data_IF_680525919109
#
_entry.id   IF_680525919109
#
_cell.length_a   1.000
_cell.length_b   1.000
_cell.length_c   1.000
_cell.angle_alpha   90.00
_cell.angle_beta   90.00
_cell.angle_gamma   90.00
#
_symmetry.space_group_name_H-M   'P 1'
#
loop_
_entity.id
_entity.type
_entity.pdbx_description
1 polymer ?
#
# COMPACT_ATOMS: atom_id res chain seq x y z
N UNK A 1 -38.01 11.23 17.91
CA UNK A 1 -38.77 12.31 17.50
C UNK A 1 -38.14 13.25 16.94
N UNK A 2 -36.81 13.70 17.15
CA UNK A 2 -36.04 14.60 16.79
C UNK A 2 -35.64 14.20 15.01
N UNK A 3 -35.30 13.01 15.05
CA UNK A 3 -34.98 12.28 13.54
C UNK A 3 -36.64 12.48 12.46
N UNK A 4 -37.09 12.45 12.85
CA UNK A 4 -38.31 12.20 12.27
C UNK A 4 -38.49 14.05 11.85
N UNK A 5 -38.28 14.86 12.91
CA UNK A 5 -38.54 16.42 12.66
C UNK A 5 -37.48 16.25 11.58
N UNK A 6 -36.31 16.03 11.44
CA UNK A 6 -35.17 16.22 10.12
C UNK A 6 -35.29 15.91 9.07
N UNK A 7 -36.47 14.74 9.15
CA UNK A 7 -36.80 14.10 8.29
C UNK A 7 -37.76 15.21 7.09
N UNK A 8 -38.37 15.35 8.27
CA UNK A 8 -39.55 16.29 7.57
C UNK A 8 -39.49 17.82 6.85
N UNK A 9 -38.35 17.92 7.71
CA UNK A 9 -37.45 19.15 7.33
C UNK A 9 -36.73 19.42 5.92
N UNK A 10 -36.12 18.17 5.55
CA UNK A 10 -35.48 17.27 4.50
C UNK A 10 -36.42 16.97 3.30
N UNK A 11 -37.39 16.61 3.50
CA UNK A 11 -38.57 16.65 2.44
C UNK A 11 -39.59 17.90 2.19
N UNK A 12 -39.02 18.65 2.87
CA UNK A 12 -38.97 20.46 2.34
C UNK A 12 -40.37 20.72 3.44
N UNK A 13 -40.94 20.12 4.20
CA UNK A 13 -41.84 21.00 5.78
C UNK A 13 -41.11 21.49 6.77
N UNK A 14 -41.41 22.91 6.64
CA UNK A 14 -40.69 24.09 7.42
C UNK A 14 -41.61 24.00 8.33
N UNK A 15 -42.58 23.39 8.87
CA UNK A 15 -43.12 23.62 10.10
C UNK A 15 -42.24 22.97 11.06
N UNK A 16 -41.49 22.00 10.49
CA UNK A 16 -40.55 20.89 11.61
C UNK A 16 -39.36 21.99 11.68
N UNK A 17 -39.02 23.11 11.52
CA UNK A 17 -38.20 23.67 11.88
C UNK A 17 -38.16 24.44 13.30
N UNK A 18 -39.54 25.21 13.48
CA UNK A 18 -39.85 25.94 14.98
C UNK A 18 -39.57 24.74 15.93
N UNK A 19 -40.14 23.53 15.30
CA UNK A 19 -40.11 22.63 16.78
C UNK A 19 -38.60 21.82 16.69
N UNK A 20 -37.70 21.34 15.65
CA UNK A 20 -36.36 21.35 15.91
C UNK A 20 -35.64 22.53 17.17
N UNK A 21 -35.87 23.73 16.58
CA UNK A 21 -35.40 24.98 16.98
C UNK A 21 -35.61 25.11 18.60
N UNK A 22 -36.89 25.04 18.83
CA UNK A 22 -37.00 24.48 20.37
C UNK A 22 -36.75 23.17 21.13
N UNK A 23 -36.84 22.08 20.81
CA UNK A 23 -35.57 21.21 21.20
C UNK A 23 -33.83 21.39 21.20
N UNK A 24 -33.88 22.24 20.56
CA UNK A 24 -32.50 22.54 20.53
C UNK A 24 -32.27 23.37 21.53
N UNK A 25 -32.94 24.33 21.92
CA UNK A 25 -32.73 25.32 23.09
C UNK A 25 -33.07 24.33 24.16
N UNK A 26 -33.85 23.41 24.45
CA UNK A 26 -33.90 22.36 25.18
C UNK A 26 -32.99 21.05 25.31
N UNK A 27 -31.67 21.58 24.95
CA UNK A 27 -30.51 20.65 24.43
C UNK A 27 -30.76 19.47 24.09
N UNK A 28 -31.89 19.28 23.57
CA UNK A 28 -32.04 17.96 23.19
C UNK A 28 -31.51 17.30 22.40
N UNK A 29 -30.49 16.05 22.18
CA UNK A 29 -29.42 15.94 21.05
C UNK A 29 -29.77 15.54 19.69
N UNK A 30 -29.16 15.70 19.08
CA UNK A 30 -29.72 15.75 17.60
C UNK A 30 -30.76 16.90 16.92
N UNK A 31 -31.00 18.00 18.18
CA UNK A 31 -31.98 18.97 17.43
C UNK A 31 -31.19 19.65 17.04
N UNK A 32 -30.28 20.57 17.08
CA UNK A 32 -29.24 21.56 16.87
C UNK A 32 -28.69 20.79 15.44
N UNK A 33 -28.73 21.72 14.38
CA UNK A 33 -28.10 21.69 13.13
C UNK A 33 -26.39 21.58 13.02
N UNK A 34 -25.44 21.97 14.27
CA UNK A 34 -24.43 21.49 14.49
C UNK A 34 -24.08 20.46 14.66
N UNK A 35 -24.96 19.25 15.39
CA UNK A 35 -24.93 18.21 15.97
C UNK A 35 -25.31 17.43 14.26
N UNK A 36 -25.98 17.57 13.17
CA UNK A 36 -25.91 16.93 11.93
C UNK A 36 -24.82 16.27 11.82
N UNK A 37 -24.60 14.94 11.30
CA UNK A 37 -24.01 13.96 10.77
C UNK A 37 -24.29 14.62 8.90
N UNK A 38 -22.79 14.82 7.89
CA UNK A 38 -23.53 15.46 6.32
C UNK A 38 -23.37 17.00 6.26
N UNK A 39 -23.79 17.72 7.07
CA UNK A 39 -23.64 18.94 7.28
C UNK A 39 -22.59 20.17 7.97
N UNK A 40 -21.73 19.11 8.65
CA UNK A 40 -20.28 19.80 9.17
C UNK A 40 -19.45 20.23 8.02
N UNK A 41 -19.02 21.48 8.14
CA UNK A 41 -18.47 21.65 7.03
C UNK A 41 -16.65 21.09 7.34
N UNK A 42 -16.43 21.18 5.92
CA UNK A 42 -14.71 20.41 5.73
C UNK A 42 -14.11 20.77 6.99
N UNK A 43 -13.11 19.73 7.32
CA UNK A 43 -12.12 20.39 8.86
C UNK A 43 -10.99 21.46 8.01
N UNK A 44 -10.36 20.98 6.85
CA UNK A 44 -9.35 21.82 6.25
C UNK A 44 -9.48 21.47 4.76
N UNK A 45 -8.92 22.66 4.08
CA UNK A 45 -8.69 22.77 2.68
C UNK A 45 -7.31 22.59 2.21
N UNK A 46 -6.76 22.98 3.02
CA UNK A 46 -4.83 22.73 2.78
C UNK A 46 -4.85 21.37 2.10
N UNK A 47 -3.61 21.73 1.46
CA UNK A 47 -3.41 20.37 0.18
C UNK A 47 -2.49 19.25 1.14
N UNK A 48 -2.54 18.14 0.63
CA UNK A 48 -1.85 17.34 1.09
C UNK A 48 -0.18 16.81 0.89
N UNK A 49 -0.08 17.89 0.60
CA UNK A 49 1.44 18.26 0.00
C UNK A 49 2.04 18.75 1.64
N UNK A 50 1.16 19.39 2.20
CA UNK A 50 1.48 20.03 3.58
C UNK A 50 1.94 18.73 4.60
N UNK A 51 1.14 17.49 4.23
CA UNK A 51 1.40 16.70 5.50
C UNK A 51 2.31 15.61 4.77
N UNK A 52 2.80 15.34 4.00
CA UNK A 52 3.35 14.88 3.16
C UNK A 52 4.37 15.42 2.09
N UNK A 53 5.85 15.05 2.17
CA UNK A 53 6.32 15.38 1.39
C UNK A 53 6.81 14.55 0.20
N UNK A 54 6.67 12.82 0.85
CA UNK A 54 7.31 11.75 0.41
C UNK A 54 6.15 10.79 0.52
N UNK A 55 6.21 9.72 -0.72
CA UNK A 55 5.57 8.46 -1.14
C UNK A 55 6.58 7.18 -0.73
N UNK A 56 5.99 6.09 -0.63
CA UNK A 56 6.73 4.97 -0.22
C UNK A 56 6.74 4.19 -1.98
N UNK A 57 7.49 3.70 -2.50
CA UNK A 57 7.99 2.90 -3.19
C UNK A 57 6.84 1.98 -3.62
N UNK A 58 7.16 1.48 -2.23
CA UNK A 58 5.78 -0.06 -2.20
C UNK A 58 4.12 0.32 -2.55
N UNK A 59 4.10 1.75 -2.74
CA UNK A 59 2.49 2.20 -2.70
C UNK A 59 2.24 3.06 -3.69
N UNK A 60 3.44 2.71 -4.60
CA UNK A 60 3.26 4.02 -5.77
C UNK A 60 2.10 3.53 -7.13
N UNK A 61 2.26 2.30 -6.84
CA UNK A 61 1.06 0.93 -8.25
C UNK A 61 -0.07 1.82 -7.51
N UNK A 62 -0.64 1.71 -5.85
CA UNK A 62 -1.89 1.87 -5.80
C UNK A 62 -2.76 3.46 -5.82
N UNK A 63 -1.45 4.02 -5.47
CA UNK A 63 -1.36 5.62 -6.25
C UNK A 63 -2.23 5.74 -7.70
N UNK A 64 -1.57 4.77 -8.46
CA UNK A 64 -1.82 4.75 -9.99
C UNK A 64 -2.81 4.31 -10.18
N UNK A 65 -3.23 3.14 -9.27
CA UNK A 65 -4.82 2.26 -9.49
C UNK A 65 -5.94 3.43 -8.84
N UNK A 66 -5.73 3.72 -7.96
CA UNK A 66 -6.85 4.81 -7.28
C UNK A 66 -6.05 5.81 -5.88
N UNK A 67 -5.94 7.14 -6.23
CA UNK A 67 -5.74 7.95 -4.84
C UNK A 67 -6.36 7.72 -4.14
N UNK A 68 -7.35 7.92 -4.31
CA UNK A 68 -8.49 7.51 -2.88
C UNK A 68 -8.02 6.45 -2.26
N UNK A 69 -7.93 5.33 -2.68
CA UNK A 69 -7.82 4.17 -1.56
C UNK A 69 -6.25 3.91 -1.51
N UNK A 70 -5.04 4.83 -2.00
CA UNK A 70 -3.96 4.85 -1.48
C UNK A 70 -3.88 5.77 -0.54
N UNK A 71 -4.78 7.28 -0.69
CA UNK A 71 -5.00 8.07 0.64
C UNK A 71 -5.56 7.15 2.17
N UNK A 72 -6.53 6.62 2.04
CA UNK A 72 -7.41 6.00 2.78
C UNK A 72 -6.48 4.73 3.54
N UNK A 73 -6.00 3.93 2.76
CA UNK A 73 -4.67 2.58 3.01
C UNK A 73 -3.36 3.50 3.49
N UNK A 74 -3.00 4.63 3.49
CA UNK A 74 -1.68 5.26 3.75
C UNK A 74 -2.04 5.96 4.92
N UNK A 75 -3.05 7.28 5.00
CA UNK A 75 -3.46 7.45 6.54
C UNK A 75 -4.01 6.87 7.31
N UNK A 76 -5.18 6.34 7.06
CA UNK A 76 -6.20 5.75 7.90
C UNK A 76 -5.87 4.31 8.39
N UNK A 77 -6.13 4.76 9.71
CA UNK A 77 -5.85 3.26 10.68
C UNK A 77 -6.07 1.79 10.14
N UNK A 78 -5.61 1.06 9.42
CA UNK A 78 -5.63 -0.05 9.13
C UNK A 78 -5.21 -0.74 10.64
N UNK A 79 -5.86 -1.76 10.56
CA UNK A 79 -5.27 -2.86 11.75
C UNK A 79 -4.62 -4.10 10.91
N UNK A 80 -2.89 -4.19 10.92
CA UNK A 80 -2.05 -4.39 10.56
C UNK A 80 -2.51 -6.50 10.66
N UNK A 81 -3.18 -6.55 9.37
CA UNK A 81 -3.75 -8.17 9.04
C UNK A 81 -2.90 -8.93 9.30
N UNK A 82 -3.44 -10.11 9.67
CA UNK A 82 -2.11 -10.96 9.59
C UNK A 82 -1.34 -11.70 8.41
N UNK A 83 -1.67 -11.55 7.32
CA UNK A 83 -0.42 -11.67 6.12
C UNK A 83 0.29 -10.66 5.69
N UNK A 84 0.38 -9.52 6.45
CA UNK A 84 1.06 -8.79 6.53
C UNK A 84 2.06 -8.61 7.58
N UNK A 85 1.88 -9.60 9.25
CA UNK A 85 2.62 -9.95 9.80
C UNK A 85 3.37 -10.99 9.33
N UNK A 86 2.92 -11.49 8.74
CA UNK A 86 3.70 -13.35 7.96
C UNK A 86 4.64 -12.55 7.11
N UNK A 87 4.13 -11.84 6.17
CA UNK A 87 4.93 -10.59 5.36
C UNK A 87 6.22 -10.48 5.68
N UNK A 88 6.28 -9.48 6.93
CA UNK A 88 6.95 -8.70 7.27
C UNK A 88 8.31 -10.05 8.34
N UNK A 89 7.90 -10.63 8.40
CA UNK A 89 8.57 -11.94 9.30
C UNK A 89 9.07 -13.15 8.27
N UNK A 90 9.00 -12.88 6.56
CA UNK A 90 9.33 -13.75 5.64
C UNK A 90 10.60 -12.90 5.17
N UNK A 91 10.23 -11.31 4.97
CA UNK A 91 11.33 -10.35 4.66
C UNK A 91 12.39 -10.75 5.51
N UNK A 92 12.01 -10.38 6.93
CA UNK A 92 13.24 -10.01 8.02
C UNK A 92 13.76 -11.98 7.82
N UNK A 93 13.07 -12.87 7.32
CA UNK A 93 14.18 -14.36 7.41
C UNK A 93 14.85 -13.67 5.96
N UNK A 94 14.53 -13.70 4.92
CA UNK A 94 15.36 -13.51 4.05
C UNK A 94 16.51 -12.42 4.26
N UNK A 95 16.35 -10.93 4.92
CA UNK A 95 17.23 -10.36 5.61
C UNK A 95 18.78 -10.90 5.95
N UNK A 96 18.06 -11.79 7.11
CA UNK A 96 19.19 -12.42 8.00
C UNK A 96 19.53 -13.61 7.55
N UNK A 97 19.33 -13.92 6.18
CA UNK A 97 19.57 -15.21 5.67
C UNK A 97 21.66 -15.41 5.76
N UNK A 98 22.39 -14.44 5.92
CA UNK A 98 23.07 -14.90 6.04
C UNK A 98 24.25 -15.15 7.68
N UNK A 99 23.41 -15.20 8.77
CA UNK A 99 23.49 -15.34 9.49
C UNK A 99 22.66 -16.71 10.17
N UNK A 100 21.51 -16.85 9.61
CA UNK A 100 20.64 -17.78 10.51
C UNK A 100 20.09 -18.33 8.83
N UNK A 101 19.28 -19.61 8.68
CA UNK A 101 18.63 -19.99 7.76
C UNK A 101 17.72 -19.73 7.96
N UNK A 102 16.24 -19.18 6.94
CA UNK A 102 15.27 -19.00 6.88
C UNK A 102 14.29 -19.55 7.47
N UNK A 103 14.17 -20.72 7.40
CA UNK A 103 13.25 -21.44 8.50
C UNK A 103 13.77 -21.52 9.78
N UNK A 104 15.18 -21.51 10.00
CA UNK A 104 15.19 -21.29 11.87
C UNK A 104 15.02 -19.98 12.02
N UNK A 105 15.30 -19.15 11.23
CA UNK A 105 14.77 -17.56 11.62
C UNK A 105 13.20 -17.93 11.96
N UNK A 106 12.14 -18.28 11.13
CA UNK A 106 10.49 -18.27 11.05
C UNK A 106 10.58 -18.76 12.10
N UNK A 107 11.11 -19.92 12.45
CA UNK A 107 10.80 -20.89 14.00
C UNK A 107 11.11 -20.09 15.43
N UNK A 108 12.30 -19.10 15.40
CA UNK A 108 12.44 -18.46 16.44
C UNK A 108 11.39 -17.03 16.79
N UNK A 109 11.00 -16.80 15.77
CA UNK A 109 10.79 -15.45 15.79
C UNK A 109 8.86 -15.66 15.62
N UNK A 110 8.30 -16.69 15.68
CA UNK A 110 7.25 -17.34 15.32
C UNK A 110 6.42 -16.68 16.74
N UNK A 111 6.67 -16.46 17.94
CA UNK A 111 5.59 -16.22 18.79
C UNK A 111 5.30 -15.27 19.11
N UNK A 112 6.20 -14.15 17.70
CA UNK A 112 5.75 -12.68 17.74
C UNK A 112 4.00 -12.40 17.05
N UNK A 113 3.75 -13.74 16.38
CA UNK A 113 2.90 -13.41 15.42
C UNK A 113 1.15 -13.68 16.76
N UNK A 114 0.28 -12.59 16.46
CA UNK A 114 -0.47 -12.97 17.48
C UNK A 114 -1.85 -14.06 16.28
N UNK A 115 -2.64 -15.12 17.24
CA UNK A 115 -3.59 -15.53 16.79
C UNK A 115 -4.92 -15.83 17.59
N UNK A 116 -6.27 -15.43 16.88
CA UNK A 116 -7.30 -15.55 17.11
C UNK A 116 -7.11 -17.61 18.09
N UNK A 117 -6.89 -18.75 17.35
CA UNK A 117 -7.07 -19.82 17.47
C UNK A 117 -5.70 -20.60 17.03
N UNK A 118 -5.47 -21.66 17.58
CA UNK A 118 -4.48 -22.47 17.77
C UNK A 118 -4.73 -23.28 16.38
N UNK A 119 -6.04 -23.80 16.14
CA UNK A 119 -5.69 -23.98 14.52
C UNK A 119 -5.59 -23.12 13.38
N UNK A 120 -5.69 -22.52 13.69
CA UNK A 120 -5.36 -21.40 12.60
C UNK A 120 -3.68 -21.20 12.48
N UNK A 121 -3.38 -20.97 13.97
CA UNK A 121 -1.62 -21.05 13.71
C UNK A 121 -1.04 -22.00 13.29
N UNK A 122 -1.75 -23.32 13.92
CA UNK A 122 -0.71 -24.74 13.29
C UNK A 122 -0.53 -24.25 11.79
N UNK A 123 -2.22 -24.48 10.82
CA UNK A 123 -2.38 -23.95 9.81
C UNK A 123 -1.30 -23.07 9.02
N UNK A 124 -0.81 -22.01 9.89
CA UNK A 124 -0.38 -20.88 9.04
C UNK A 124 1.68 -21.23 9.40
N UNK A 125 1.54 -21.84 10.49
CA UNK A 125 3.45 -22.12 10.84
C UNK A 125 3.49 -23.04 9.54
N UNK A 126 2.90 -24.11 9.23
CA UNK A 126 3.20 -25.07 7.88
C UNK A 126 3.30 -24.23 6.76
N UNK A 127 2.08 -23.31 6.31
CA UNK A 127 2.69 -22.87 5.59
C UNK A 127 3.68 -21.46 5.12
N UNK A 128 4.18 -20.90 6.68
CA UNK A 128 5.04 -19.91 6.76
C UNK A 128 6.70 -20.77 6.74
N UNK A 129 6.94 -21.82 6.78
CA UNK A 129 7.99 -22.77 7.40
C UNK A 129 8.35 -23.33 5.57
N UNK A 130 7.35 -24.02 5.07
CA UNK A 130 7.25 -24.13 3.99
C UNK A 130 7.73 -22.81 3.01
N UNK A 131 6.92 -21.79 3.22
CA UNK A 131 7.30 -20.25 2.13
C UNK A 131 8.86 -20.16 2.94
N UNK A 132 9.67 -20.69 3.97
CA UNK A 132 10.78 -20.23 4.57
C UNK A 132 11.74 -21.00 3.92
N UNK A 133 11.56 -22.63 3.30
CA UNK A 133 11.97 -23.70 3.08
C UNK A 133 12.18 -22.89 0.65
N UNK A 134 11.34 -22.12 0.76
CA UNK A 134 11.43 -21.68 -0.42
C UNK A 134 12.52 -20.59 -0.85
N UNK A 135 12.54 -20.08 0.44
CA UNK A 135 13.54 -18.80 0.76
C UNK A 135 14.98 -19.47 0.55
N UNK A 136 15.66 -20.43 1.31
CA UNK A 136 16.34 -21.79 1.34
C UNK A 136 16.65 -22.28 -0.44
N UNK A 137 15.52 -22.36 -0.98
CA UNK A 137 15.75 -23.30 -2.28
C UNK A 137 16.36 -22.16 -3.14
N UNK A 138 15.93 -20.61 -3.04
CA UNK A 138 16.36 -19.96 -3.88
C UNK A 138 17.75 -19.07 -3.80
N UNK A 139 18.27 -18.91 -2.63
CA UNK A 139 19.29 -18.57 -1.56
C UNK A 139 20.36 -19.42 -2.41
N UNK A 140 19.78 -20.64 -2.76
CA UNK A 140 21.08 -21.98 -3.03
C UNK A 140 21.59 -21.83 -4.53
N UNK A 141 20.70 -21.17 -5.13
CA UNK A 141 21.19 -20.43 -6.89
C UNK A 141 21.53 -19.31 -7.53
N UNK A 142 21.72 -18.80 -6.36
CA UNK A 142 21.74 -16.91 -6.70
C UNK A 142 22.71 -16.62 -6.41
N UNK A 143 23.38 -15.42 -6.86
CA UNK A 143 24.65 -14.28 -6.99
C UNK A 143 25.12 -13.89 -5.57
N UNK A 144 26.02 -13.48 -5.02
CA UNK A 144 26.40 -12.71 -3.78
C UNK A 144 25.53 -11.66 -3.76
N UNK A 145 25.70 -11.62 -2.36
CA UNK A 145 24.63 -10.46 -1.55
C UNK A 145 25.36 -9.10 -1.72
N UNK A 146 25.25 -8.00 -2.20
CA UNK A 146 25.73 -6.96 -2.27
C UNK A 146 25.03 -6.23 -1.12
N UNK A 147 23.44 -6.19 -0.98
CA UNK A 147 23.61 -5.22 0.42
C UNK A 147 21.84 -6.25 0.42
N UNK A 148 21.37 -6.49 1.89
CA UNK A 148 20.26 -6.47 2.24
C UNK A 148 19.36 -5.47 2.58
N UNK A 149 17.91 -5.17 2.36
CA UNK A 149 16.98 -4.26 3.12
C UNK A 149 17.69 -3.07 2.87
N UNK A 150 18.67 -2.37 1.96
CA UNK A 150 19.13 -1.10 1.49
C UNK A 150 17.96 -0.35 1.18
N UNK A 151 17.93 0.95 3.04
CA UNK A 151 17.44 2.25 2.41
C UNK A 151 17.45 2.90 1.30
N UNK A 152 17.15 3.89 0.60
CA UNK A 152 17.11 4.96 0.03
C UNK A 152 15.87 5.77 0.21
N UNK A 153 16.16 7.04 -0.40
CA UNK A 153 15.15 8.34 -0.91
C UNK A 153 16.05 8.59 -1.77
N UNK A 154 15.30 8.95 -3.20
CA UNK A 154 15.39 9.57 -4.65
C UNK A 154 14.17 10.33 -4.63
N UNK A 155 14.65 11.42 -5.36
CA UNK A 155 13.98 12.74 -6.02
C UNK A 155 13.80 12.28 -7.40
N UNK A 156 12.62 12.62 -8.03
CA UNK A 156 11.92 12.12 -9.67
C UNK A 156 10.72 12.84 -9.71
N UNK A 157 11.14 14.37 -10.32
CA UNK A 157 9.87 15.13 -11.09
C UNK A 157 9.45 16.15 -9.69
N UNK A 158 10.50 15.96 -8.77
CA UNK A 158 9.82 16.78 -7.48
C UNK A 158 8.97 16.01 -6.52
N UNK A 159 8.71 14.70 -6.61
CA UNK A 159 8.71 13.51 -5.28
C UNK A 159 9.36 13.08 -5.64
N UNK A 160 9.89 13.08 -3.22
CA UNK A 160 10.37 12.34 -2.82
C UNK A 160 9.54 10.72 -2.80
N UNK A 161 10.50 9.76 -3.04
CA UNK A 161 10.19 8.43 -3.04
C UNK A 161 11.12 7.82 -2.21
N UNK A 162 10.60 6.90 -0.97
CA UNK A 162 11.26 6.58 -0.24
C UNK A 162 10.98 4.92 -0.24
N UNK A 163 12.37 4.27 0.31
CA UNK A 163 11.73 2.78 0.17
C UNK A 163 12.62 2.15 0.89
N UNK A 164 12.68 1.27 0.98
CA UNK A 164 13.95 -0.40 1.60
C UNK A 164 13.73 -1.30 0.47
N UNK A 165 14.76 -1.50 -0.22
CA UNK A 165 15.32 -2.67 -1.42
C UNK A 165 15.63 -4.00 -0.64
N UNK A 166 14.56 -5.22 -0.62
CA UNK A 166 14.96 -6.16 0.22
C UNK A 166 15.70 -6.92 0.09
N UNK A 167 16.71 -7.07 -1.36
CA UNK A 167 17.57 -7.24 -2.09
C UNK A 167 18.56 -7.07 -2.96
N UNK A 168 19.93 -6.65 -3.10
CA UNK A 168 20.55 -6.33 -4.13
C UNK A 168 21.42 -7.58 -4.05
N UNK A 169 21.76 -7.85 -5.39
CA UNK A 169 22.40 -9.06 -6.02
C UNK A 169 23.66 -8.85 -7.00
N UNK A 170 25.21 -9.13 -6.67
CA UNK A 170 25.99 -9.07 -7.98
C UNK A 170 25.43 -10.27 -8.80
N UNK A 171 25.19 -10.01 -10.27
CA UNK A 171 25.40 -10.80 -11.34
C UNK A 171 26.23 -10.39 -11.90
N UNK A 172 27.53 -11.50 -12.72
CA UNK A 172 28.39 -11.22 -13.24
C UNK A 172 27.95 -9.74 -14.55
N UNK A 173 26.79 -9.77 -14.73
CA UNK A 173 26.61 -7.99 -15.47
C UNK A 173 26.40 -7.39 -15.04
N UNK A 174 26.46 -7.09 -13.57
CA UNK A 174 26.19 -5.82 -12.89
C UNK A 174 24.88 -6.34 -11.89
N UNK A 175 24.41 -4.95 -11.11
CA UNK A 175 23.54 -5.27 -9.81
C UNK A 175 22.00 -5.28 -10.29
N UNK A 176 21.88 -6.49 -9.83
CA UNK A 176 20.25 -6.67 -9.95
C UNK A 176 19.27 -6.27 -8.47
N UNK A 177 18.57 -5.96 -8.65
CA UNK A 177 17.13 -5.85 -7.71
C UNK A 177 16.62 -6.72 -7.51
N UNK A 178 15.98 -6.89 -6.29
CA UNK A 178 15.01 -8.38 -5.55
C UNK A 178 14.66 -8.05 -5.08
N UNK A 179 12.84 -8.05 -5.16
CA UNK A 179 11.92 -8.23 -4.24
C UNK A 179 11.08 -9.40 -4.23
N UNK A 180 10.63 -9.67 -2.55
CA UNK A 180 10.23 -10.97 -2.27
C UNK A 180 8.66 -10.58 -2.16
N UNK A 181 8.02 -11.33 -3.06
CA UNK A 181 6.14 -11.70 -3.00
C UNK A 181 5.72 -12.91 -1.94
N UNK A 182 4.72 -12.42 -1.00
CA UNK A 182 4.23 -13.62 -0.17
C UNK A 182 2.72 -13.68 -0.57
N UNK A 183 2.34 -12.98 -1.29
CA UNK A 183 1.04 -12.82 -1.96
C UNK A 183 0.75 -14.13 -2.89
N UNK A 184 -0.17 -14.84 -2.69
CA UNK A 184 -0.75 -15.62 -3.52
C UNK A 184 -1.37 -15.60 -5.24
N UNK A 185 -1.40 -13.96 -5.93
CA UNK A 185 -1.40 -13.69 -6.64
C UNK A 185 -0.40 -13.60 -6.94
N UNK A 186 0.27 -14.19 -7.96
CA UNK A 186 1.34 -14.11 -9.18
C UNK A 186 1.23 -13.43 -10.44
N UNK A 187 1.85 -12.33 -10.41
CA UNK A 187 2.01 -11.65 -12.09
C UNK A 187 1.69 -12.52 -12.99
N UNK A 188 1.85 -12.12 -14.11
CA UNK A 188 1.88 -12.19 -15.08
C UNK A 188 3.53 -12.13 -15.50
N UNK A 189 4.29 -12.64 -16.55
CA UNK A 189 5.62 -11.61 -17.12
C UNK A 189 5.73 -10.73 -17.46
N UNK A 190 4.51 -10.57 -18.30
CA UNK A 190 4.16 -8.80 -18.81
C UNK A 190 3.89 -7.81 -17.36
N UNK A 191 3.33 -8.59 -16.04
CA UNK A 191 3.05 -7.35 -15.44
C UNK A 191 4.16 -7.31 -14.24
N UNK A 192 5.12 -8.40 -14.54
CA UNK A 192 6.02 -7.99 -13.67
C UNK A 192 7.53 -7.12 -14.57
N UNK A 193 7.40 -7.07 -15.91
CA UNK A 193 8.43 -6.70 -17.06
C UNK A 193 7.88 -5.60 -16.46
N UNK A 194 6.80 -4.71 -16.16
CA UNK A 194 6.39 -3.47 -16.11
C UNK A 194 5.91 -3.32 -14.65
N UNK A 195 6.38 -3.80 -13.57
CA UNK A 195 6.42 -3.20 -12.32
C UNK A 195 7.00 -2.23 -11.94
N UNK A 196 6.36 -1.28 -11.41
CA UNK A 196 6.62 0.29 -10.58
C UNK A 196 7.69 -0.21 -9.59
N UNK A 197 7.48 -0.56 -9.03
CA UNK A 197 8.15 -0.74 -7.62
C UNK A 197 9.37 -1.21 -8.38
N UNK A 198 10.00 -2.54 -8.52
CA UNK A 198 11.07 -2.81 -9.34
C UNK A 198 11.80 -1.42 -10.22
N UNK A 199 11.28 -1.20 -10.69
CA UNK A 199 11.71 -0.16 -11.71
C UNK A 199 12.07 1.23 -11.18
N UNK A 200 11.81 1.70 -9.64
CA UNK A 200 12.59 2.49 -8.51
C UNK A 200 13.09 1.84 -8.27
N UNK A 201 13.21 1.12 -7.53
CA UNK A 201 14.59 -0.18 -7.21
C UNK A 201 15.78 -0.02 -8.04
N UNK A 202 15.72 -0.32 -9.14
CA UNK A 202 16.59 -0.13 -10.51
C UNK A 202 17.37 1.49 -10.57
N UNK A 203 16.46 2.13 -10.23
CA UNK A 203 16.55 3.88 -10.19
C UNK A 203 17.61 4.76 -9.01
N UNK A 204 17.22 3.74 -7.86
CA UNK A 204 17.51 3.97 -6.74
C UNK A 204 18.63 3.61 -6.56
N UNK A 205 19.50 2.15 -7.19
CA UNK A 205 20.80 1.58 -7.13
C UNK A 205 21.60 2.55 -8.45
N UNK A 206 20.86 2.74 -9.39
CA UNK A 206 21.88 3.60 -10.13
C UNK A 206 22.04 4.86 -9.62
N UNK A 207 21.06 5.60 -8.70
CA UNK A 207 21.45 6.71 -8.48
C UNK A 207 22.71 6.94 -7.04
N UNK A 208 22.13 6.07 -6.24
CA UNK A 208 22.59 5.54 -4.72
C UNK A 208 23.98 5.18 -5.21
N UNK A 209 24.32 3.76 -6.24
CA UNK A 209 25.85 3.27 -5.98
C UNK A 209 26.33 3.38 -7.66
N UNK A 210 26.11 4.96 -8.19
CA UNK A 210 26.31 5.28 -8.99
C UNK A 210 26.76 3.97 -10.78
N UNK A 211 26.06 3.12 -10.45
CA UNK A 211 26.40 2.07 -11.71
C UNK A 211 24.96 1.60 -12.15
N UNK A 212 25.14 1.33 -13.30
CA UNK A 212 23.40 0.21 -14.56
C UNK A 212 23.21 -0.38 -13.54
N UNK A 213 21.89 -1.00 -13.19
CA UNK A 213 21.54 -2.18 -12.98
C UNK A 213 20.93 -3.15 -14.21
N UNK A 214 20.92 -4.24 -13.91
CA UNK A 214 20.85 -5.20 -15.41
C UNK A 214 19.47 -5.56 -15.14
N UNK A 215 18.50 -5.21 -14.18
CA UNK A 215 17.19 -5.55 -14.37
C UNK A 215 16.26 -5.67 -12.92
N UNK A 216 15.12 -6.19 -12.86
CA UNK A 216 14.77 -6.31 -11.25
C UNK A 216 14.27 -8.13 -11.43
N UNK A 217 13.82 -8.20 -10.38
CA UNK A 217 13.63 -9.61 -9.87
C UNK A 217 12.33 -9.65 -9.18
N UNK A 218 11.54 -10.18 -9.00
CA UNK A 218 10.12 -10.72 -8.35
C UNK A 218 10.60 -12.31 -8.04
N UNK A 219 10.39 -12.06 -6.62
CA UNK A 219 11.10 -13.95 -5.99
C UNK A 219 9.51 -13.94 -5.39
N UNK A 220 8.71 -14.90 -5.90
CA UNK A 220 7.06 -15.21 -5.45
C UNK A 220 7.22 -16.44 -4.86
N UNK A 221 7.07 -16.86 -3.40
CA UNK A 221 7.02 -17.75 -3.02
C UNK A 221 5.05 -18.02 -2.52
N UNK A 222 4.41 -17.23 -2.69
CA UNK A 222 2.77 -16.96 -1.91
C UNK A 222 1.72 -18.37 -2.05
N UNK A 223 2.20 -18.62 -3.77
CA UNK A 223 1.30 -19.98 -4.06
C UNK A 223 1.71 -21.38 -3.62
N UNK A 224 2.96 -21.46 -2.78
CA UNK A 224 4.02 -22.56 -2.02
C UNK A 224 4.51 -23.03 -3.16
N UNK A 225 4.71 -22.28 -4.40
CA UNK A 225 5.88 -23.15 -5.32
C UNK A 225 6.84 -21.39 -5.22
N UNK A 226 8.22 -21.72 -5.57
CA UNK A 226 9.44 -20.89 -6.07
C UNK A 226 9.06 -20.41 -7.29
N UNK A 227 8.60 -19.28 -7.93
CA UNK A 227 8.73 -18.62 -8.68
C UNK A 227 9.47 -17.54 -8.80
N UNK A 228 10.25 -17.35 -10.29
CA UNK A 228 11.41 -15.94 -10.08
C UNK A 228 10.62 -15.36 -11.78
N UNK A 229 10.35 -14.16 -11.95
CA UNK A 229 9.88 -12.95 -12.63
C UNK A 229 10.61 -12.18 -12.49
N UNK A 230 11.28 -11.67 -14.23
CA UNK A 230 12.11 -10.77 -14.79
C UNK A 230 11.64 -9.15 -15.02
N UNK A 231 12.13 -8.40 -14.70
CA UNK A 231 12.18 -7.17 -15.51
C UNK A 231 13.27 -6.42 -16.03
N UNK A 232 13.22 -6.52 -16.89
CA UNK A 232 14.98 -5.85 -17.63
C UNK A 232 15.00 -4.31 -17.55
N UNK A 233 16.45 -4.65 -17.67
CA UNK A 233 17.14 -3.38 -17.35
C UNK A 233 16.11 -1.67 -17.80
N UNK A 234 16.08 -0.89 -16.94
CA UNK A 234 15.32 0.49 -17.38
C UNK A 234 15.78 1.03 -18.96
N UNK A 235 14.63 0.61 -19.54
CA UNK A 235 14.69 1.96 -20.75
C UNK A 235 14.63 3.35 -20.91
N UNK A 236 14.53 3.98 -20.74
CA UNK A 236 14.56 5.96 -21.90
C UNK A 236 12.46 5.55 -21.52
N UNK A 237 12.24 5.04 -22.45
CA UNK A 237 10.28 4.46 -21.76
C UNK A 237 9.87 4.66 -20.50
N UNK A 238 10.37 3.86 -19.94
CA UNK A 238 10.31 3.29 -18.36
C UNK A 238 10.52 4.29 -17.27
N UNK A 239 11.82 5.15 -17.86
CA UNK A 239 12.36 6.22 -17.21
C UNK A 239 11.30 7.47 -17.10
N UNK A 240 10.61 7.54 -18.21
CA UNK A 240 10.15 8.78 -18.75
C UNK A 240 8.37 8.77 -18.26
N UNK A 241 7.93 7.01 -18.32
CA UNK A 241 6.64 6.90 -17.86
C UNK A 241 6.50 7.30 -16.36
N UNK A 242 7.73 6.93 -15.16
CA UNK A 242 8.27 7.02 -13.65
C UNK A 242 8.20 8.65 -14.08
N UNK A 243 8.63 9.33 -14.56
CA UNK A 243 8.58 10.82 -14.64
C UNK A 243 7.63 11.24 -14.61
N UNK A 244 6.65 11.01 -15.61
CA UNK A 244 5.03 11.35 -15.95
C UNK A 244 4.49 10.82 -14.60
N UNK A 245 4.21 9.79 -14.29
CA UNK A 245 3.50 9.37 -13.37
C UNK A 245 4.21 10.32 -11.70
N UNK A 246 5.17 10.12 -11.86
CA UNK A 246 5.92 10.66 -10.59
C UNK A 246 4.93 12.97 -10.46
N UNK A 247 4.91 12.81 -11.80
CA UNK A 247 4.26 14.57 -11.89
C UNK A 247 2.71 14.38 -11.71
N UNK A 248 2.53 13.66 -12.08
CA UNK A 248 0.73 13.50 -11.92
C UNK A 248 0.67 13.56 -9.85
N UNK A 249 1.25 12.12 -9.32
CA UNK A 249 1.68 12.15 -7.76
C UNK A 249 1.50 13.63 -7.33
N UNK A 250 2.91 14.77 -8.02
CA UNK A 250 2.81 15.59 -6.81
C UNK A 250 1.83 16.86 -7.11
N UNK A 251 0.90 16.84 -8.48
CA UNK A 251 -0.16 17.77 -9.23
C UNK A 251 -1.14 17.43 -7.67
N UNK A 252 -1.16 16.39 -7.97
CA UNK A 252 -2.63 15.77 -6.67
C UNK A 252 -2.56 15.90 -5.63
N UNK A 253 -1.11 15.80 -5.29
CA UNK A 253 -0.95 16.02 -4.08
C UNK A 253 -1.13 17.72 -3.55
N UNK A 254 -0.68 18.35 -4.55
CA UNK A 254 -0.94 20.08 -4.35
C UNK A 254 -2.29 20.25 -4.49
N UNK A 255 -3.16 19.35 -5.21
CA UNK A 255 -4.55 19.98 -4.76
C UNK A 255 -5.04 19.23 -4.27
N UNK A 256 -5.75 20.20 -3.60
CA UNK A 256 -6.94 20.20 -2.33
C UNK A 256 -7.64 18.82 -2.54
N UNK A 257 -8.10 18.18 -3.51
CA UNK A 257 -9.10 17.43 -3.83
C UNK A 257 -8.45 15.70 -4.55
N UNK A 258 -8.66 15.12 -3.81
CA UNK A 258 -8.34 13.92 -4.18
C UNK A 258 -9.82 13.12 -4.74
N UNK A 259 -9.55 13.09 -6.26
CA UNK A 259 -10.81 12.77 -7.46
C UNK A 259 -12.33 12.93 -7.15
N UNK A 260 -13.09 12.95 -8.33
CA UNK A 260 -14.65 12.86 -7.80
C UNK A 260 -14.55 11.59 -7.27
N UNK A 261 -15.49 11.94 -6.15
CA UNK A 261 -16.43 10.42 -5.62
C UNK A 261 -16.53 9.14 -7.12
N UNK A 262 -17.23 9.53 -8.39
CA UNK A 262 -17.81 9.13 -8.84
C UNK A 262 -16.99 7.90 -9.90
N UNK A 263 -15.34 8.33 -9.85
CA UNK A 263 -14.35 8.16 -10.93
C UNK A 263 -13.93 6.69 -10.45
N UNK A 264 -13.25 6.96 -8.93
CA UNK A 264 -12.50 5.89 -8.24
C UNK A 264 -12.93 4.42 -8.54
N UNK A 265 -14.00 3.95 -8.76
CA UNK A 265 -14.37 2.45 -8.96
C UNK A 265 -14.21 1.79 -10.39
N UNK A 266 -14.38 3.00 -11.16
CA UNK A 266 -14.49 2.44 -13.07
C UNK A 266 -12.94 1.44 -13.49
N UNK A 267 -12.30 1.69 -12.56
CA UNK A 267 -11.41 0.52 -13.52
C UNK A 267 -10.97 -0.56 -12.24
N UNK A 268 -10.96 -0.32 -11.05
CA UNK A 268 -10.76 -1.90 -10.11
C UNK A 268 -12.27 -2.12 -9.76
N UNK A 269 -12.78 -3.59 -10.30
CA UNK A 269 -14.27 -3.77 -9.55
C UNK A 269 -14.14 -4.53 -8.21
N UNK A 270 -12.85 -4.45 -7.94
CA UNK A 270 -12.83 -5.01 -6.60
C UNK A 270 -12.27 -4.20 -4.95
N UNK A 271 -12.73 -2.70 -6.02
CA UNK A 271 -12.47 -2.00 -4.61
C UNK A 271 -12.86 -1.81 -3.37
N UNK A 272 -12.48 -1.96 -2.42
CA UNK A 272 -13.49 -2.41 -0.62
C UNK A 272 -13.27 -1.27 -0.14
N UNK A 273 -13.11 0.14 -0.80
CA UNK A 273 -14.33 1.55 -0.38
C UNK A 273 -15.65 1.43 -0.49
N UNK A 274 -15.74 0.26 0.09
CA UNK A 274 -17.58 0.55 0.19
C UNK A 274 -18.04 1.85 0.65
N UNK A 275 -17.51 2.90 0.40
CA UNK A 275 -17.98 4.47 0.34
C UNK A 275 -19.21 4.11 -0.36
N UNK A 276 -20.37 3.63 0.60
CA UNK A 276 -21.91 3.69 -0.16
C UNK A 276 -22.11 5.37 -0.31
N UNK A 277 -22.40 6.18 -1.52
CA UNK A 277 -23.01 6.70 -1.23
C UNK A 277 -23.90 6.85 0.24
N UNK A 278 -24.06 7.75 0.96
CA UNK A 278 -24.93 7.69 2.14
C UNK A 278 -26.25 8.39 1.81
N UNK A 279 -27.02 7.30 1.49
CA UNK A 279 -28.30 7.38 0.90
C UNK A 279 -28.99 8.41 1.82
N UNK A 280 -28.65 9.98 2.13
CA UNK A 280 -29.78 10.46 2.80
C UNK A 280 -31.43 10.23 2.29
N UNK A 281 -31.73 8.54 2.99
CA UNK A 281 -32.49 7.99 3.15
C UNK A 281 -33.53 8.34 3.81
N UNK A 282 -34.57 9.44 2.38
CA UNK A 282 -36.22 9.68 3.28
C UNK A 282 -35.95 11.02 3.85
#
# INVERSE_FOLDING_TARGET
MVGRLRRSLLAGDQSAAGSLAALAVLGVPGAHPGSWQGLLPISSEEPLSSATDSIAASRIEAFEKCPLHWFVSSFGMDSVGFQAALGTLLHAALENSSSITPTEYVDQHWQEIEFDSALTERKVRKEAVKMAGLIEQYLQTEPELIAAEQGFAIEVAGLRIVGKIDRIENTPAGPLAVDLKTGKKIPTKKEAAANRQLSIYQLAIEQTQKVQTVGGKLVNIGDGKLKQLEQPALREQDRTELTELAKRITQQLDESYLTSFDEHCSQDGNCQLLLKRVITGG
#
